data_IF_150150754715
#
_entry.id   IF_150150754715
#
_cell.length_a   1.000
_cell.length_b   1.000
_cell.length_c   1.000
_cell.angle_alpha   90.00
_cell.angle_beta   90.00
_cell.angle_gamma   90.00
#
_symmetry.space_group_name_H-M   'P 1'
#
loop_
_entity.id
_entity.type
_entity.pdbx_description
1 polymer ?
#
# COMPACT_ATOMS: atom_id res chain seq x y z
N UNK A 1 -25.05 13.46 8.04
CA UNK A 1 -24.42 11.87 7.93
C UNK A 1 -24.13 12.01 9.90
N UNK A 2 -24.03 11.08 10.48
CA UNK A 2 -23.48 10.94 11.85
C UNK A 2 -22.01 11.16 11.96
N UNK A 3 -21.43 12.09 12.65
CA UNK A 3 -19.77 11.93 12.80
C UNK A 3 -18.90 10.55 13.50
N UNK A 4 -18.22 10.44 13.35
CA UNK A 4 -17.35 9.39 13.97
C UNK A 4 -16.74 9.94 15.05
N UNK A 5 -16.61 9.45 16.39
CA UNK A 5 -16.24 9.66 17.48
C UNK A 5 -14.70 8.43 17.79
N UNK A 6 -15.13 7.65 17.72
CA UNK A 6 -14.30 6.59 18.08
C UNK A 6 -14.08 5.47 16.55
N UNK A 7 -13.04 5.54 16.15
CA UNK A 7 -12.54 4.38 15.00
C UNK A 7 -11.39 3.62 15.28
N UNK A 8 -11.58 1.88 14.89
CA UNK A 8 -10.29 1.28 15.01
C UNK A 8 -9.48 1.35 13.46
N UNK A 9 -9.09 1.32 13.64
CA UNK A 9 -8.46 1.61 11.93
C UNK A 9 -6.97 -0.07 11.84
N UNK A 10 -7.06 -0.93 11.17
CA UNK A 10 -6.02 -1.82 11.05
C UNK A 10 -5.11 -1.46 9.99
N UNK A 11 -3.92 -1.20 10.02
CA UNK A 11 -3.83 -0.71 8.55
C UNK A 11 -2.31 -1.73 8.47
N UNK A 12 -2.30 -1.76 6.84
CA UNK A 12 -1.25 -2.82 6.48
C UNK A 12 -0.82 -2.57 5.42
N UNK A 13 0.57 -2.05 5.71
CA UNK A 13 1.65 -1.13 4.87
C UNK A 13 2.27 -1.69 3.53
N UNK A 14 2.46 -1.01 2.63
CA UNK A 14 3.04 -1.59 1.43
C UNK A 14 4.54 -1.73 1.72
N UNK A 15 4.92 -2.78 0.77
CA UNK A 15 6.52 -3.60 0.97
C UNK A 15 7.70 -2.93 1.17
N UNK A 16 7.99 -2.76 2.39
CA UNK A 16 9.07 -1.69 2.67
C UNK A 16 9.73 -2.35 3.79
N UNK A 17 10.88 -2.16 3.79
CA UNK A 17 11.80 -2.43 5.41
C UNK A 17 11.68 -1.45 6.74
N UNK A 18 10.19 -0.86 6.76
CA UNK A 18 9.95 -0.11 7.98
C UNK A 18 9.30 -1.34 8.89
N UNK A 19 9.51 -1.17 10.05
CA UNK A 19 9.09 -1.72 11.33
C UNK A 19 7.71 -1.03 11.44
N UNK A 20 6.89 -1.34 12.62
CA UNK A 20 5.74 -0.53 12.93
C UNK A 20 5.98 0.76 13.16
N UNK A 21 7.52 0.91 14.23
CA UNK A 21 7.11 2.58 14.91
C UNK A 21 8.36 3.11 13.48
N UNK A 22 8.64 3.38 12.68
CA UNK A 22 8.92 3.43 11.28
C UNK A 22 7.43 4.33 10.62
N UNK A 23 7.17 2.88 10.40
CA UNK A 23 5.79 3.47 9.79
C UNK A 23 4.69 4.38 10.54
N UNK A 24 4.38 4.20 11.91
CA UNK A 24 4.10 5.59 12.82
C UNK A 24 4.72 6.51 12.62
N UNK A 25 5.59 6.68 12.49
CA UNK A 25 6.32 7.97 12.24
C UNK A 25 6.33 8.67 10.89
N UNK A 26 6.30 7.92 9.76
CA UNK A 26 5.54 8.32 8.72
C UNK A 26 4.35 8.86 8.93
N UNK A 27 3.53 7.54 9.27
CA UNK A 27 1.84 8.08 9.66
C UNK A 27 1.85 9.86 10.21
N UNK A 28 2.59 9.64 11.38
CA UNK A 28 2.69 11.41 12.05
C UNK A 28 2.82 12.52 11.06
N UNK A 29 3.88 12.00 10.40
CA UNK A 29 4.53 13.45 9.42
C UNK A 29 3.38 13.19 8.37
N UNK A 30 2.47 12.21 7.54
CA UNK A 30 1.79 12.54 6.58
C UNK A 30 0.32 13.04 7.58
N UNK A 31 0.38 12.76 8.93
CA UNK A 31 -0.63 13.68 8.91
C UNK A 31 -0.86 14.84 9.82
N UNK A 32 0.56 15.35 9.99
CA UNK A 32 0.89 16.76 10.14
C UNK A 32 0.94 17.66 9.02
N UNK A 33 1.16 17.01 7.86
CA UNK A 33 1.12 17.34 6.74
C UNK A 33 -0.20 17.66 6.39
N UNK A 34 -1.38 16.92 6.61
CA UNK A 34 -2.97 16.52 6.49
C UNK A 34 -3.09 17.68 7.06
N UNK A 35 -3.40 18.17 8.20
CA UNK A 35 -3.84 19.02 9.38
C UNK A 35 -3.36 20.23 8.90
N UNK A 36 -2.46 20.65 8.29
CA UNK A 36 -1.71 22.05 7.74
C UNK A 36 -2.81 22.37 6.42
N UNK A 37 -3.22 21.28 6.11
CA UNK A 37 -3.65 21.53 4.16
C UNK A 37 -5.12 21.78 4.94
N UNK A 38 -5.84 21.17 5.73
CA UNK A 38 -7.41 20.63 5.54
C UNK A 38 -7.32 21.48 7.02
N UNK A 39 -6.56 22.00 8.37
CA UNK A 39 -6.69 22.75 9.15
C UNK A 39 -7.75 22.58 10.39
N UNK A 40 -7.48 21.09 10.83
CA UNK A 40 -8.08 20.73 11.72
C UNK A 40 -6.77 20.41 12.85
N UNK A 41 -6.67 20.32 13.83
CA UNK A 41 -6.09 20.02 14.91
C UNK A 41 -5.58 18.19 15.26
N UNK A 42 -4.46 17.67 15.64
CA UNK A 42 -4.11 17.24 15.40
C UNK A 42 -3.17 16.08 16.91
N UNK A 43 -3.20 15.34 17.26
CA UNK A 43 -2.47 14.59 18.24
C UNK A 43 -2.51 13.29 17.95
N UNK A 44 -0.74 12.62 17.85
CA UNK A 44 -0.34 11.27 17.76
C UNK A 44 0.27 11.10 19.18
N UNK A 45 -0.47 9.92 19.73
CA UNK A 45 0.04 9.12 20.83
C UNK A 45 1.36 8.65 20.42
N UNK A 46 2.28 8.26 21.73
CA UNK A 46 3.35 7.28 21.79
C UNK A 46 2.28 5.59 21.72
N UNK A 47 3.78 5.32 20.69
CA UNK A 47 3.37 4.01 20.87
C UNK A 47 2.93 2.65 21.67
N UNK A 48 2.01 1.78 21.89
CA UNK A 48 1.94 0.81 23.04
C UNK A 48 3.08 -0.30 22.19
N UNK A 49 3.76 -0.86 23.18
CA UNK A 49 5.16 -1.85 23.05
C UNK A 49 4.07 -3.23 22.72
N UNK A 50 2.98 -3.02 22.01
CA UNK A 50 2.05 -4.13 21.26
C UNK A 50 2.81 -4.33 20.15
N UNK A 51 2.55 -5.90 19.50
CA UNK A 51 2.57 -6.41 18.21
C UNK A 51 1.57 -6.96 17.51
N UNK A 52 0.76 -6.35 16.97
CA UNK A 52 1.37 -5.24 15.53
C UNK A 52 1.45 -3.69 16.73
N UNK A 53 1.96 -3.20 16.73
CA UNK A 53 2.96 -1.81 17.21
C UNK A 53 0.99 -1.16 17.24
N UNK A 54 0.83 -0.46 17.90
CA UNK A 54 -0.46 0.43 17.85
C UNK A 54 -0.29 1.71 18.74
N UNK A 55 -1.28 2.71 18.38
CA UNK A 55 -1.15 4.05 18.59
C UNK A 55 -2.32 4.90 19.07
N UNK A 56 -2.41 6.17 19.31
CA UNK A 56 -3.71 6.91 19.47
C UNK A 56 -3.75 7.77 18.50
N UNK A 57 -4.54 8.60 17.50
CA UNK A 57 -4.61 9.33 16.72
C UNK A 57 -6.32 10.27 17.31
N UNK A 58 -5.62 11.25 17.54
CA UNK A 58 -6.84 12.58 18.30
C UNK A 58 -6.51 13.36 16.59
N UNK A 59 -8.12 13.96 16.23
CA UNK A 59 -8.31 14.42 15.62
C UNK A 59 -9.55 15.19 15.86
N UNK A 60 -9.47 17.03 15.74
CA UNK A 60 -10.45 17.55 16.11
C UNK A 60 -10.27 19.24 15.18
N UNK A 61 -11.58 19.73 15.23
CA UNK A 61 -11.98 20.91 14.43
C UNK A 61 -13.53 21.40 14.57
N UNK A 62 -13.61 22.63 13.90
CA UNK A 62 -14.93 23.25 13.82
C UNK A 62 -15.70 22.36 12.69
N UNK A 63 -16.69 21.97 12.85
CA UNK A 63 -18.09 21.34 12.15
C UNK A 63 -18.36 22.32 11.08
N UNK A 64 -18.31 22.19 10.16
CA UNK A 64 -18.92 22.89 9.15
C UNK A 64 -19.87 23.04 8.65
N UNK A 65 -20.79 24.38 9.16
CA UNK A 65 -22.42 24.70 9.43
C UNK A 65 -22.60 25.72 10.25
N UNK A 66 -21.89 26.89 10.79
CA UNK A 66 -22.35 28.02 11.03
C UNK A 66 -22.11 29.10 9.43
N UNK A 67 -23.95 29.90 9.44
CA UNK A 67 -23.36 30.43 8.30
C UNK A 67 -22.54 31.57 7.97
N UNK A 68 -21.56 31.52 7.06
CA UNK A 68 -20.69 32.85 7.21
C UNK A 68 -22.17 33.92 6.81
N UNK A 69 -21.78 34.59 8.29
CA UNK A 69 -22.68 35.73 8.17
C UNK A 69 -21.99 36.87 7.16
N UNK A 70 -22.97 36.98 5.94
CA UNK A 70 -22.78 38.50 5.36
C UNK A 70 -22.46 39.41 5.87
N UNK A 71 -21.48 40.22 5.43
CA UNK A 71 -20.92 41.29 5.83
C UNK A 71 -22.02 42.53 5.85
N UNK A 72 -23.08 42.56 6.42
CA UNK A 72 -23.78 43.74 6.21
C UNK A 72 -25.43 43.66 7.28
N UNK A 73 -25.18 43.66 8.66
CA UNK A 73 -26.31 43.99 10.02
C UNK A 73 -25.48 44.44 10.71
N UNK A 74 -25.70 45.81 11.07
CA UNK A 74 -24.51 46.38 12.14
C UNK A 74 -26.19 46.38 12.86
N UNK A 75 -25.98 46.17 14.49
CA UNK A 75 -26.69 46.35 15.33
C UNK A 75 -27.87 45.10 15.54
N UNK A 76 -27.22 44.65 16.40
CA UNK A 76 -28.17 43.63 17.48
C UNK A 76 -27.17 43.13 18.69
N UNK A 77 -27.20 43.49 19.90
CA UNK A 77 -27.00 43.10 21.20
C UNK A 77 -25.82 41.61 21.02
N UNK A 78 -25.44 42.07 22.42
CA UNK A 78 -24.08 41.13 23.00
C UNK A 78 -25.06 39.72 23.63
N UNK A 79 -24.98 38.98 22.55
CA UNK A 79 -24.86 37.56 23.98
C UNK A 79 -24.43 36.32 22.78
N UNK A 80 -23.77 35.97 23.95
CA UNK A 80 -22.60 34.84 23.58
C UNK A 80 -22.80 33.73 22.67
N UNK A 81 -22.11 33.98 21.59
CA UNK A 81 -22.24 33.43 20.30
C UNK A 81 -22.09 31.74 20.60
N UNK A 82 -23.23 31.28 20.19
CA UNK A 82 -23.07 29.59 20.33
C UNK A 82 -21.64 29.19 19.71
N UNK A 83 -20.90 28.33 20.57
CA UNK A 83 -19.64 27.74 20.03
C UNK A 83 -19.72 27.19 18.88
N UNK A 84 -18.87 27.44 18.02
CA UNK A 84 -19.04 26.35 16.96
C UNK A 84 -18.67 25.24 17.01
N UNK A 85 -19.84 24.33 16.43
CA UNK A 85 -19.82 22.86 17.17
C UNK A 85 -18.58 22.09 16.94
N UNK A 86 -17.77 21.56 17.79
CA UNK A 86 -16.43 21.20 17.82
C UNK A 86 -17.06 19.38 17.00
N UNK A 87 -15.62 19.10 16.71
CA UNK A 87 -16.15 17.44 16.00
C UNK A 87 -14.53 17.01 16.60
N UNK A 88 -14.46 16.19 17.41
CA UNK A 88 -12.97 15.14 17.94
C UNK A 88 -13.31 13.55 17.04
N UNK A 89 -12.22 13.10 16.57
CA UNK A 89 -12.61 11.75 16.25
C UNK A 89 -11.21 11.30 17.16
N UNK A 90 -11.59 10.43 18.13
CA UNK A 90 -10.39 9.33 18.76
C UNK A 90 -10.11 7.90 17.79
N UNK A 91 -9.00 7.85 17.16
CA UNK A 91 -8.64 6.27 16.19
C UNK A 91 -7.32 5.62 16.96
N UNK A 92 -7.53 4.47 17.12
CA UNK A 92 -6.71 3.56 17.28
C UNK A 92 -5.70 2.73 16.10
N UNK A 93 -4.73 2.88 15.89
CA UNK A 93 -4.57 2.39 14.52
C UNK A 93 -3.33 1.09 15.05
N UNK A 94 -3.66 0.32 14.34
CA UNK A 94 -3.02 -0.96 14.51
C UNK A 94 -1.95 -0.87 13.43
N UNK A 95 -0.35 -1.38 13.56
CA UNK A 95 0.03 -1.23 12.64
C UNK A 95 0.65 -2.79 11.82
N UNK A 96 -0.57 -3.46 11.20
CA UNK A 96 0.18 -4.63 10.85
C UNK A 96 0.91 -4.90 9.82
N UNK A 97 2.47 -4.55 9.95
CA UNK A 97 3.48 -4.44 9.35
C UNK A 97 4.27 -5.61 8.64
N UNK A 98 5.13 -6.10 7.59
CA UNK A 98 5.86 -7.09 7.14
C UNK A 98 7.20 -6.94 7.57
N UNK A 99 8.18 -5.78 8.27
CA UNK A 99 9.25 -5.95 8.19
C UNK A 99 9.94 -7.33 8.33
N UNK A 100 9.63 -7.81 9.20
CA UNK A 100 10.29 -9.15 9.48
C UNK A 100 10.64 -10.18 8.40
N UNK A 101 9.76 -9.81 7.73
CA UNK A 101 9.57 -11.10 6.59
C UNK A 101 10.37 -10.54 5.54
N UNK A 102 9.84 -8.77 4.88
CA UNK A 102 10.61 -8.47 4.43
C UNK A 102 12.48 -8.30 4.46
N UNK A 103 12.97 -8.23 5.96
CA UNK A 103 14.38 -8.22 6.15
C UNK A 103 14.52 -9.57 5.37
N UNK A 104 14.14 -10.86 6.06
CA UNK A 104 14.54 -12.29 5.61
C UNK A 104 15.01 -12.07 4.47
N UNK A 105 13.20 -11.59 3.22
CA UNK A 105 13.67 -12.17 1.92
C UNK A 105 14.82 -11.31 1.41
N UNK A 106 15.31 -10.60 2.35
CA UNK A 106 16.81 -9.31 1.96
C UNK A 106 18.05 -10.07 3.01
N UNK A 107 17.97 -11.13 3.38
CA UNK A 107 19.13 -11.72 4.08
C UNK A 107 20.18 -12.27 3.30
N UNK A 108 20.33 -12.45 2.16
CA UNK A 108 20.97 -13.17 1.26
C UNK A 108 21.82 -12.55 1.00
N UNK A 109 22.93 -12.90 0.70
CA UNK A 109 24.03 -12.51 -0.50
C UNK A 109 23.56 -11.73 -1.34
N UNK A 110 24.02 -10.84 -2.34
CA UNK A 110 23.48 -10.50 -3.61
C UNK A 110 23.15 -11.25 -4.63
N UNK A 111 24.29 -12.32 -4.76
CA UNK A 111 23.69 -13.32 -6.02
C UNK A 111 23.05 -14.27 -5.40
N UNK A 112 22.28 -14.52 -4.19
CA UNK A 112 21.42 -15.10 -3.66
C UNK A 112 19.98 -14.42 -4.23
N UNK A 113 19.70 -13.06 -4.19
CA UNK A 113 18.94 -12.33 -3.81
C UNK A 113 18.55 -12.05 -5.38
N UNK A 114 19.35 -12.18 -6.32
CA UNK A 114 19.85 -11.97 -7.74
C UNK A 114 18.29 -13.32 -8.36
N UNK A 115 19.38 -14.69 -7.90
CA UNK A 115 18.70 -15.86 -7.92
C UNK A 115 17.46 -16.43 -7.75
N UNK A 116 17.08 -15.57 -6.35
CA UNK A 116 15.64 -15.45 -6.23
C UNK A 116 15.01 -14.93 -6.25
N UNK A 117 15.22 -13.75 -6.98
CA UNK A 117 14.15 -13.15 -8.13
C UNK A 117 13.95 -13.40 -9.24
N UNK A 118 14.55 -14.07 -9.70
CA UNK A 118 14.89 -14.38 -11.36
C UNK A 118 14.16 -15.69 -11.57
N UNK A 119 14.31 -16.62 -9.87
CA UNK A 119 13.62 -17.74 -9.77
C UNK A 119 11.93 -17.75 -9.75
N UNK A 120 11.56 -16.33 -8.34
CA UNK A 120 10.46 -16.19 -8.53
C UNK A 120 9.48 -15.39 -10.39
N UNK A 121 10.31 -14.43 -10.75
CA UNK A 121 10.12 -14.49 -12.21
C UNK A 121 9.48 -15.51 -12.90
N UNK A 122 10.37 -16.69 -13.17
CA UNK A 122 9.98 -17.66 -13.71
C UNK A 122 8.73 -18.60 -13.32
N UNK A 123 8.43 -18.27 -11.75
CA UNK A 123 7.47 -18.86 -11.82
C UNK A 123 5.99 -18.24 -11.66
N UNK A 124 6.40 -16.59 -11.97
CA UNK A 124 5.09 -15.52 -11.76
C UNK A 124 4.81 -15.96 -13.70
N UNK A 125 5.98 -16.36 -14.33
CA UNK A 125 5.58 -16.81 -15.55
C UNK A 125 4.65 -17.75 -16.02
N UNK A 126 5.26 -18.84 -15.39
CA UNK A 126 5.09 -20.30 -15.49
C UNK A 126 3.34 -20.11 -15.19
N UNK A 127 2.74 -19.54 -14.75
CA UNK A 127 1.44 -19.76 -13.28
C UNK A 127 0.70 -18.47 -14.83
N UNK A 128 0.82 -17.83 -15.35
CA UNK A 128 0.53 -17.00 -16.21
C UNK A 128 0.13 -15.61 -16.08
N UNK A 129 1.08 -15.62 -14.51
CA UNK A 129 1.00 -14.03 -14.44
C UNK A 129 1.12 -12.78 -14.58
N UNK A 130 2.28 -12.92 -15.38
CA UNK A 130 2.73 -11.93 -17.11
C UNK A 130 1.18 -11.62 -17.31
N UNK A 131 1.13 -12.68 -18.26
CA UNK A 131 -0.13 -12.94 -19.12
C UNK A 131 -1.12 -11.76 -18.69
N UNK A 132 -1.72 -12.19 -17.62
CA UNK A 132 -2.62 -11.29 -16.27
C UNK A 132 -2.48 -9.95 -16.37
N UNK A 133 -0.96 -9.92 -15.93
CA UNK A 133 -0.61 -8.22 -16.27
C UNK A 133 -0.62 -7.28 -17.14
N UNK A 134 -0.27 -7.77 -18.53
CA UNK A 134 -0.36 -7.35 -19.53
C UNK A 134 -1.95 -7.09 -20.33
N UNK A 135 -2.78 -8.13 -19.93
CA UNK A 135 -3.76 -8.27 -20.29
C UNK A 135 -4.93 -7.00 -19.24
N UNK A 136 -4.42 -6.98 -17.77
CA UNK A 136 -5.38 -6.35 -16.71
C UNK A 136 -4.10 -4.59 -17.01
N UNK A 137 -3.37 -4.70 -17.02
CA UNK A 137 -2.17 -3.60 -16.40
C UNK A 137 -1.33 -3.39 -16.94
N UNK A 138 -1.50 -3.20 -18.65
CA UNK A 138 0.26 -3.42 -19.22
C UNK A 138 1.53 -2.68 -18.86
N UNK A 139 1.24 -1.46 -18.04
CA UNK A 139 1.86 -0.62 -17.17
C UNK A 139 2.97 -1.13 -16.21
N UNK A 140 1.64 -2.03 -15.95
CA UNK A 140 2.13 -2.91 -14.30
C UNK A 140 3.40 -4.03 -14.59
N UNK A 141 2.94 -4.72 -15.74
CA UNK A 141 3.54 -5.37 -16.69
C UNK A 141 5.39 -5.16 -17.04
N UNK A 142 5.06 -3.67 -17.84
CA UNK A 142 6.62 -3.48 -18.11
C UNK A 142 7.22 -3.22 -16.59
N UNK A 143 6.95 -2.52 -15.73
CA UNK A 143 7.20 -2.15 -14.18
C UNK A 143 8.07 -3.56 -13.60
N UNK A 144 7.09 -4.76 -14.22
CA UNK A 144 7.51 -6.06 -13.84
C UNK A 144 8.74 -6.35 -14.27
N UNK A 145 8.62 -6.16 -15.41
CA UNK A 145 10.05 -6.81 -16.46
C UNK A 145 11.20 -6.22 -16.28
N UNK A 146 11.34 -4.77 -16.13
CA UNK A 146 12.40 -3.67 -15.86
C UNK A 146 13.34 -4.15 -15.27
N UNK A 147 12.72 -4.72 -13.89
CA UNK A 147 14.45 -4.64 -13.00
C UNK A 147 14.80 -6.67 -13.79
N UNK A 148 14.28 -7.21 -13.86
CA UNK A 148 14.83 -8.45 -14.73
C UNK A 148 15.72 -7.84 -16.04
N UNK A 149 15.30 -7.17 -17.08
CA UNK A 149 15.88 -6.64 -18.21
C UNK A 149 17.14 -5.85 -18.00
N UNK A 150 16.65 -5.23 -16.72
CA UNK A 150 18.14 -4.21 -16.76
C UNK A 150 19.20 -5.07 -15.99
N UNK A 151 19.14 -6.31 -14.94
CA UNK A 151 19.79 -7.39 -14.74
C UNK A 151 20.17 -7.91 -15.73
N UNK A 152 19.69 -8.56 -16.76
CA UNK A 152 20.22 -9.35 -18.03
C UNK A 152 20.59 -8.62 -19.04
N UNK A 153 20.56 -7.46 -18.92
CA UNK A 153 21.53 -6.34 -20.21
C UNK A 153 23.11 -6.42 -19.16
N UNK A 154 22.87 -6.50 -17.69
CA UNK A 154 24.02 -6.48 -16.93
C UNK A 154 24.97 -7.14 -16.68
N UNK A 155 24.41 -8.49 -16.91
CA UNK A 155 24.98 -9.94 -16.68
C UNK A 155 25.39 -10.01 -18.21
N UNK A 156 24.81 -9.44 -19.02
CA UNK A 156 25.54 -9.87 -21.15
C UNK A 156 26.43 -8.94 -20.74
N UNK A 157 26.62 -7.72 -20.40
CA UNK A 157 27.80 -6.88 -20.88
C UNK A 157 29.03 -6.87 -19.84
N UNK A 158 28.81 -7.80 -18.62
CA UNK A 158 29.84 -8.59 -17.65
C UNK A 158 30.06 -9.45 -18.48
N UNK A 159 29.66 -10.57 -18.86
CA UNK A 159 29.97 -11.59 -19.83
C UNK A 159 30.50 -11.41 -21.46
N UNK A 160 30.33 -10.25 -21.75
CA UNK A 160 30.88 -9.75 -23.14
C UNK A 160 32.17 -9.02 -22.80
N UNK A 161 32.17 -8.00 -21.04
CA UNK A 161 33.90 -7.80 -21.45
C UNK A 161 34.91 -8.90 -21.07
N UNK A 162 34.40 -9.97 -20.42
CA UNK A 162 35.22 -11.39 -20.07
C UNK A 162 35.40 -11.67 -21.33
N UNK A 163 34.57 -12.30 -22.11
CA UNK A 163 35.15 -12.68 -23.52
C UNK A 163 35.56 -11.96 -24.57
N UNK A 164 35.16 -10.09 -24.71
CA UNK A 164 35.58 -9.29 -25.52
C UNK A 164 37.25 -9.75 -26.06
N UNK A 165 38.08 -10.39 -25.08
CA UNK A 165 39.62 -10.56 -25.70
C UNK A 165 39.84 -11.23 -26.58
N UNK A 166 38.93 -12.76 -26.28
CA UNK A 166 39.02 -13.44 -27.31
C UNK A 166 38.19 -13.29 -28.50
N UNK A 167 36.98 -12.83 -28.82
CA UNK A 167 36.26 -12.19 -29.42
C UNK A 167 37.11 -11.41 -30.48
N UNK A 168 37.46 -11.12 -30.00
CA UNK A 168 39.05 -9.65 -31.13
C UNK A 168 40.54 -10.76 -31.32
N UNK A 169 40.43 -11.66 -30.94
CA UNK A 169 41.30 -12.72 -31.40
C UNK A 169 42.63 -12.70 -30.51
N UNK A 170 42.71 -11.72 -29.80
CA UNK A 170 43.97 -12.15 -28.86
C UNK A 170 43.75 -13.30 -27.83
N UNK A 171 44.87 -13.26 -27.42
CA UNK A 171 45.16 -14.65 -26.63
C UNK A 171 44.54 -15.24 -25.26
N UNK A 172 43.93 -16.04 -25.35
CA UNK A 172 43.34 -16.34 -24.21
C UNK A 172 43.87 -16.06 -22.59
N UNK A 173 44.94 -15.68 -22.36
CA UNK A 173 45.75 -14.67 -21.37
C UNK A 173 45.23 -13.60 -20.79
N UNK A 174 44.69 -13.00 -22.02
CA UNK A 174 44.13 -12.18 -21.31
C UNK A 174 42.45 -12.10 -20.72
N UNK A 175 42.35 -13.26 -20.92
CA UNK A 175 41.08 -13.52 -19.94
C UNK A 175 41.63 -13.54 -18.54
N UNK A 176 42.44 -13.64 -17.81
CA UNK A 176 43.15 -12.98 -16.21
C UNK A 176 42.94 -12.02 -16.31
N UNK A 177 42.83 -10.66 -17.21
CA UNK A 177 42.32 -9.31 -16.09
C UNK A 177 40.81 -9.12 -17.08
N UNK A 178 40.23 -9.49 -17.99
CA UNK A 178 38.91 -9.26 -18.20
C UNK A 178 37.96 -9.78 -17.21
N UNK A 179 38.67 -10.96 -17.55
CA UNK A 179 37.24 -11.56 -15.96
C UNK A 179 37.24 -10.57 -14.56
N UNK A 180 38.39 -10.52 -14.27
CA UNK A 180 38.44 -9.61 -12.67
C UNK A 180 37.75 -8.26 -13.37
N UNK A 181 38.32 -7.91 -14.44
CA UNK A 181 37.70 -6.13 -14.84
C UNK A 181 35.86 -6.78 -15.31
N UNK A 182 35.52 -7.53 -15.75
CA UNK A 182 34.08 -7.98 -15.98
C UNK A 182 33.49 -8.38 -14.83
N UNK A 183 34.17 -8.33 -13.24
CA UNK A 183 33.43 -8.68 -11.89
C UNK A 183 33.69 -7.27 -11.42
N UNK A 184 34.43 -6.23 -11.63
CA UNK A 184 34.54 -5.32 -11.20
C UNK A 184 33.91 -4.02 -11.36
N UNK A 185 33.23 -4.41 -13.04
CA UNK A 185 32.09 -3.51 -13.53
C UNK A 185 30.97 -4.12 -12.37
N UNK A 186 30.81 -5.50 -12.42
CA UNK A 186 29.72 -5.85 -12.06
C UNK A 186 29.15 -5.00 -10.54
N UNK A 187 30.16 -5.08 -9.94
CA UNK A 187 30.34 -4.72 -8.28
C UNK A 187 30.89 -3.45 -8.23
N UNK A 188 31.28 -3.16 -9.37
CA UNK A 188 30.95 -1.37 -8.86
C UNK A 188 30.76 -0.26 -9.64
N UNK A 189 30.16 -1.00 -10.58
CA UNK A 189 29.48 0.27 -11.33
C UNK A 189 27.82 -0.19 -11.31
N UNK A 190 27.73 -1.68 -11.93
CA UNK A 190 26.25 -2.04 -12.05
C UNK A 190 25.32 -2.09 -10.70
N UNK A 191 26.09 -2.59 -9.57
CA UNK A 191 25.26 -2.94 -8.45
C UNK A 191 24.49 -1.13 -7.80
N UNK A 192 25.41 -0.61 -7.92
CA UNK A 192 24.96 0.72 -7.19
C UNK A 192 24.34 1.81 -8.36
N UNK A 193 24.17 1.52 -9.34
CA UNK A 193 23.55 2.31 -10.34
C UNK A 193 22.17 0.94 -10.49
N UNK A 194 22.37 0.05 -9.91
CA UNK A 194 20.81 -0.38 -9.96
C UNK A 194 20.29 -0.33 -8.98
N UNK A 195 20.77 -0.17 -7.66
CA UNK A 195 19.93 0.11 -6.53
C UNK A 195 19.32 1.55 -6.46
N UNK A 196 19.70 2.40 -7.43
CA UNK A 196 18.93 4.06 -8.08
C UNK A 196 18.09 3.47 -7.97
N UNK A 197 17.20 2.17 -8.61
CA UNK A 197 15.66 1.75 -9.10
C UNK A 197 15.48 0.64 -8.23
N UNK A 198 16.19 0.43 -7.27
CA UNK A 198 15.57 -0.27 -6.10
C UNK A 198 15.50 -1.64 -6.60
N UNK A 199 16.41 -2.00 -7.67
CA UNK A 199 15.90 -3.35 -7.85
C UNK A 199 15.92 -4.83 -7.08
N UNK A 200 17.07 -4.83 -6.08
CA UNK A 200 16.67 -6.30 -5.51
C UNK A 200 15.87 -5.61 -4.24
N UNK A 201 15.18 -4.95 -4.38
CA UNK A 201 14.06 -4.52 -3.56
C UNK A 201 12.65 -5.17 -3.44
N UNK A 202 13.04 -5.05 -5.31
CA UNK A 202 11.54 -5.49 -6.44
C UNK A 202 11.90 -6.97 -6.14
N UNK A 203 13.18 -7.37 -6.54
CA UNK A 203 13.42 -9.26 -6.31
C UNK A 203 12.52 -9.86 -5.34
N UNK A 204 12.98 -9.43 -3.94
CA UNK A 204 12.38 -9.35 -2.64
C UNK A 204 10.41 -9.07 -2.77
N UNK A 205 10.15 -8.08 -3.30
CA UNK A 205 8.47 -8.01 -3.52
C UNK A 205 8.18 -9.26 -4.76
N UNK A 206 8.51 -9.86 -5.36
CA UNK A 206 8.19 -10.67 -6.12
C UNK A 206 8.49 -12.15 -5.53
N UNK A 207 9.32 -12.23 -4.53
CA UNK A 207 9.10 -13.42 -3.57
C UNK A 207 8.38 -13.19 -2.65
N UNK A 208 7.89 -12.33 -2.52
CA UNK A 208 6.88 -12.47 -1.16
C UNK A 208 5.43 -12.77 -2.07
N UNK A 209 5.02 -11.99 -3.57
CA UNK A 209 4.06 -12.30 -4.40
C UNK A 209 3.69 -13.70 -4.59
N UNK A 210 5.12 -14.19 -4.64
CA UNK A 210 4.58 -15.99 -4.79
C UNK A 210 4.51 -16.51 -3.65
N UNK A 211 5.28 -16.60 -2.53
CA UNK A 211 4.79 -16.87 -1.48
C UNK A 211 3.36 -16.57 -1.33
N UNK A 212 2.94 -15.19 -0.94
CA UNK A 212 1.29 -15.25 -0.46
C UNK A 212 0.51 -15.15 -1.68
N UNK A 213 1.00 -15.46 -3.08
CA UNK A 213 -0.16 -16.57 -3.95
C UNK A 213 0.00 -18.27 -4.01
N UNK A 214 0.89 -18.85 -3.90
CA UNK A 214 1.14 -20.13 -3.44
C UNK A 214 0.64 -20.50 -2.30
N UNK A 215 0.37 -19.73 -1.01
CA UNK A 215 0.78 -20.11 0.06
C UNK A 215 1.26 -21.24 0.60
N UNK A 216 2.92 -22.00 0.56
CA UNK A 216 3.71 -22.75 -0.14
C UNK A 216 4.32 -23.07 1.21
N UNK A 217 4.78 -21.63 1.72
CA UNK A 217 5.69 -21.40 3.01
C UNK A 217 5.04 -21.34 4.26
N UNK A 218 5.35 -22.54 4.95
CA UNK A 218 4.89 -22.86 6.59
C UNK A 218 5.45 -21.00 7.56
N UNK A 219 6.52 -21.09 6.85
CA UNK A 219 6.75 -18.89 7.66
C UNK A 219 6.24 -18.72 7.51
N UNK A 220 5.55 -18.39 6.37
CA UNK A 220 4.84 -17.41 6.12
C UNK A 220 3.25 -17.44 6.42
N UNK A 221 2.53 -18.76 6.25
CA UNK A 221 1.68 -19.31 6.43
C UNK A 221 1.12 -18.54 8.26
N UNK A 222 2.08 -19.42 9.34
CA UNK A 222 2.24 -19.39 10.59
C UNK A 222 2.20 -17.76 10.86
N UNK A 223 3.34 -16.67 10.05
CA UNK A 223 2.96 -15.50 10.59
C UNK A 223 1.89 -14.52 10.12
N UNK A 224 1.38 -15.28 9.48
CA UNK A 224 -0.13 -14.72 8.66
C UNK A 224 -1.32 -15.31 9.75
N UNK A 225 -0.96 -16.26 10.53
CA UNK A 225 -1.66 -16.74 11.86
C UNK A 225 -1.45 -15.96 12.94
N UNK A 226 -0.05 -15.61 12.89
CA UNK A 226 -0.04 -14.49 14.42
C UNK A 226 -0.58 -13.08 14.27
N UNK A 227 -0.67 -12.49 12.78
CA UNK A 227 -1.04 -11.41 12.75
C UNK A 227 -2.62 -11.74 12.28
N UNK A 228 -3.37 -12.61 12.46
CA UNK A 228 -4.81 -12.33 12.65
C UNK A 228 -4.79 -12.70 13.78
N UNK A 229 -4.50 -13.72 14.57
CA UNK A 229 -4.43 -13.43 15.77
C UNK A 229 -4.49 -12.05 16.43
N UNK A 230 -3.59 -11.50 16.37
CA UNK A 230 -3.48 -10.06 16.75
C UNK A 230 -4.29 -8.91 16.54
N UNK A 231 -4.93 -8.87 14.66
CA UNK A 231 -6.08 -8.62 14.39
C UNK A 231 -7.23 -8.71 15.02
N UNK A 232 -7.89 -9.91 15.44
CA UNK A 232 -8.90 -10.66 15.69
C UNK A 232 -8.99 -9.82 17.57
N UNK A 233 -7.81 -9.68 18.13
CA UNK A 233 -7.74 -9.07 19.65
C UNK A 233 -8.03 -7.87 19.17
N UNK A 234 -7.85 -6.92 18.38
CA UNK A 234 -8.24 -5.40 18.26
C UNK A 234 -9.26 -4.99 17.27
N UNK A 235 -10.18 -6.61 17.01
CA UNK A 235 -11.76 -6.36 16.55
C UNK A 235 -12.39 -6.61 17.66
N UNK A 236 -12.34 -6.50 19.31
CA UNK A 236 -12.98 -6.70 20.29
C UNK A 236 -13.44 -5.37 20.70
N UNK A 237 -12.50 -4.46 20.00
CA UNK A 237 -12.55 -2.80 20.94
C UNK A 237 -13.67 -2.31 20.34
N UNK A 238 -14.41 -2.20 20.79
CA UNK A 238 -15.75 -0.98 20.73
C UNK A 238 -15.39 0.01 19.76
N UNK A 239 -15.85 0.19 18.25
CA UNK A 239 -15.88 1.92 17.67
C UNK A 239 -17.12 1.79 16.78
N UNK A 240 -17.48 3.06 16.53
CA UNK A 240 -18.38 3.55 15.82
C UNK A 240 -18.50 2.93 14.30
N UNK A 241 -16.33 2.95 13.58
CA UNK A 241 -16.47 2.26 12.22
C UNK A 241 -15.22 1.72 12.62
N UNK A 242 -14.95 0.27 12.03
CA UNK A 242 -13.61 -0.27 11.91
C UNK A 242 -13.02 0.30 10.38
N UNK A 243 -11.84 0.29 10.51
CA UNK A 243 -11.64 0.55 8.60
C UNK A 243 -10.37 -0.11 8.96
N UNK A 244 -10.24 -0.98 7.90
CA UNK A 244 -9.16 -1.77 7.29
C UNK A 244 -8.09 -1.53 6.12
N UNK A 245 -7.65 -0.73 6.19
CA UNK A 245 -6.70 -0.20 5.65
C UNK A 245 -5.32 -0.69 5.11
N UNK A 246 -5.36 -0.84 3.97
CA UNK A 246 -3.63 -1.68 2.81
C UNK A 246 -3.27 -1.12 1.78
N UNK A 247 -1.88 -0.87 1.80
CA UNK A 247 -1.34 -0.35 0.95
C UNK A 247 -0.70 -1.21 -0.25
N UNK A 248 -0.57 -1.14 -1.46
CA UNK A 248 0.25 -2.24 -2.02
C UNK A 248 0.47 -3.46 -1.42
N UNK A 249 0.98 -4.27 -1.89
CA UNK A 249 1.48 -5.94 -0.83
C UNK A 249 0.92 -6.05 -0.13
N UNK A 250 0.88 -4.96 0.96
CA UNK A 250 -0.35 -5.13 2.29
C UNK A 250 -1.78 -5.64 1.92
N UNK A 251 -1.71 -4.95 0.75
CA UNK A 251 -3.63 -6.03 0.49
C UNK A 251 -3.80 -7.46 0.35
N UNK A 252 -2.42 -7.67 -0.24
CA UNK A 252 -2.19 -9.32 0.01
C UNK A 252 -2.20 -9.94 1.40
N UNK A 253 -1.92 -9.37 1.94
CA UNK A 253 -1.22 -9.62 3.50
C UNK A 253 -3.06 -9.60 4.27
N UNK A 254 -3.74 -8.03 4.12
CA UNK A 254 -5.11 -7.89 4.86
C UNK A 254 -5.95 -8.93 3.98
N UNK A 255 -5.81 -8.95 2.83
CA UNK A 255 -6.61 -10.21 1.87
C UNK A 255 -6.50 -11.47 2.81
N UNK A 256 -5.85 -12.05 3.22
CA UNK A 256 -5.31 -13.16 3.83
C UNK A 256 -5.59 -12.94 5.65
N UNK A 257 -4.79 -12.16 5.90
CA UNK A 257 -5.12 -11.92 7.52
C UNK A 257 -7.39 -11.98 7.90
N UNK A 258 -7.55 -10.96 6.57
CA UNK A 258 -9.60 -10.88 7.05
C UNK A 258 -9.92 -12.10 6.66
N UNK A 259 -9.29 -12.65 5.48
CA UNK A 259 -10.24 -14.18 4.62
C UNK A 259 -9.92 -15.41 5.99
N UNK A 260 -8.67 -15.54 6.72
CA UNK A 260 -8.62 -16.48 7.54
C UNK A 260 -9.53 -16.50 9.17
N UNK A 261 -9.81 -14.81 9.48
CA UNK A 261 -10.81 -14.87 10.61
C UNK A 261 -12.17 -14.96 9.68
N UNK A 262 -12.69 -15.03 8.82
CA UNK A 262 -13.89 -15.26 7.92
C UNK A 262 -13.93 -16.81 8.02
N UNK A 263 -12.71 -17.27 7.44
CA UNK A 263 -13.07 -18.90 7.54
C UNK A 263 -12.94 -19.01 8.72
N UNK A 264 -12.49 -18.91 9.72
CA UNK A 264 -12.43 -19.29 11.33
C UNK A 264 -14.43 -18.89 11.77
N UNK A 265 -14.12 -17.12 12.09
CA UNK A 265 -15.67 -16.88 12.44
C UNK A 265 -16.36 -16.30 11.47
N UNK A 266 -17.71 -16.68 10.82
CA UNK A 266 -18.01 -15.95 9.91
C UNK A 266 -18.74 -14.93 10.00
N UNK A 267 -19.25 -15.07 11.36
CA UNK A 267 -20.33 -13.29 12.02
C UNK A 267 -19.08 -13.06 12.53
N UNK A 268 -17.61 -12.97 12.52
CA UNK A 268 -16.56 -12.01 13.29
C UNK A 268 -17.27 -10.62 13.26
N UNK A 269 -17.71 -9.93 11.80
CA UNK A 269 -17.83 -8.54 11.58
C UNK A 269 -19.43 -8.15 12.03
N UNK A 270 -20.44 -9.35 12.64
CA UNK A 270 -21.66 -9.02 12.81
C UNK A 270 -21.65 -7.84 13.42
N UNK A 271 -22.30 -6.56 13.37
CA UNK A 271 -22.71 -5.70 13.87
C UNK A 271 -22.08 -4.48 14.26
N UNK A 272 -20.65 -4.97 13.28
CA UNK A 272 -19.62 -3.97 13.01
C UNK A 272 -19.69 -3.21 12.30
N UNK A 273 -19.60 -1.92 11.44
CA UNK A 273 -19.19 -1.03 10.43
C UNK A 273 -18.22 -1.31 9.87
N UNK A 274 -17.89 -2.01 8.61
CA UNK A 274 -16.64 -1.86 8.52
C UNK A 274 -16.31 -1.60 6.81
N UNK A 275 -15.03 -0.88 6.82
CA UNK A 275 -14.80 -0.32 5.59
C UNK A 275 -13.40 -0.89 5.11
N UNK A 276 -13.12 -1.81 3.97
CA UNK A 276 -12.18 -2.57 3.78
C UNK A 276 -11.78 -1.36 2.50
N UNK A 277 -10.60 -0.47 2.33
CA UNK A 277 -9.96 0.46 1.80
C UNK A 277 -8.43 -0.38 1.21
N UNK A 278 -8.41 -0.72 0.46
CA UNK A 278 -7.01 -0.77 -0.45
C UNK A 278 -6.78 0.05 -1.07
N UNK A 279 -5.59 0.29 -1.02
CA UNK A 279 -4.87 2.10 -1.45
C UNK A 279 -3.70 1.22 -2.55
N UNK A 280 -3.97 1.98 -3.90
CA UNK A 280 -2.69 1.41 -4.69
C UNK A 280 -2.42 -0.01 -4.75
N UNK A 281 -4.05 -0.83 -4.63
CA UNK A 281 -3.56 -2.43 -4.51
C UNK A 281 -2.54 -3.33 -5.04
N UNK A 282 -1.90 -4.09 -4.70
CA UNK A 282 -1.22 -5.41 -5.37
C UNK A 282 -2.26 -6.42 -5.54
N UNK A 283 -3.40 -6.93 -4.56
CA UNK A 283 -4.10 -8.08 -4.91
C UNK A 283 -4.35 -9.18 -6.26
N UNK A 284 -3.67 -8.14 -7.02
CA UNK A 284 -4.06 -8.88 -8.40
C UNK A 284 -2.60 -9.52 -9.17
N UNK A 285 -1.56 -8.77 -8.18
CA UNK A 285 -0.32 -9.05 -8.39
C UNK A 285 -0.18 -10.38 -8.30
N UNK A 286 -0.56 -11.10 -7.32
CA UNK A 286 -0.82 -12.47 -6.56
C UNK A 286 -1.75 -13.39 -7.09
N UNK A 287 -3.13 -12.37 -6.94
CA UNK A 287 -4.59 -13.55 -7.09
C UNK A 287 -4.38 -14.26 -8.71
N UNK A 288 -3.58 -13.11 -9.49
CA UNK A 288 -3.49 -13.31 -11.33
C UNK A 288 -2.71 -14.83 -11.26
N UNK A 289 -1.80 -15.21 -10.32
CA UNK A 289 -1.31 -16.79 -10.82
C UNK A 289 -2.29 -17.70 -10.32
N UNK A 290 -2.09 -18.89 -11.23
CA UNK A 290 -2.75 -20.19 -11.64
C UNK A 290 -3.14 -20.61 -9.84
N UNK A 291 -1.89 -20.40 -9.21
CA UNK A 291 -1.96 -21.65 -7.83
C UNK A 291 -2.84 -20.55 -6.94
N UNK A 292 -2.90 -18.89 -6.98
CA UNK A 292 -3.30 -18.35 -6.21
C UNK A 292 -4.98 -18.69 -5.45
N UNK A 293 -5.58 -19.88 -5.54
CA UNK A 293 -6.60 -20.26 -5.64
C UNK A 293 -7.30 -19.92 -3.86
N UNK A 294 -6.49 -20.01 -2.73
CA UNK A 294 -6.74 -19.50 -2.03
C UNK A 294 -6.88 -18.35 -1.40
N UNK A 295 -5.78 -17.25 -2.37
CA UNK A 295 -6.26 -15.62 -2.03
C UNK A 295 -7.71 -15.72 -2.97
N UNK A 296 -7.47 -16.06 -3.84
CA UNK A 296 -8.91 -15.34 -4.60
C UNK A 296 -10.39 -16.07 -3.97
N UNK A 297 -10.29 -17.26 -3.56
CA UNK A 297 -11.17 -17.63 -2.45
C UNK A 297 -11.41 -16.85 -1.22
N UNK A 298 -10.51 -16.07 -0.59
CA UNK A 298 -10.27 -15.03 0.63
C UNK A 298 -10.91 -13.73 -0.29
N UNK A 299 -10.92 -13.26 -1.35
CA UNK A 299 -11.13 -12.36 -1.56
C UNK A 299 -12.65 -12.52 -2.12
N UNK A 300 -13.11 -13.75 -2.23
CA UNK A 300 -14.46 -13.51 -2.46
C UNK A 300 -15.32 -13.70 -1.51
N UNK A 301 -14.73 -14.23 0.09
CA UNK A 301 -15.54 -14.60 1.11
C UNK A 301 -15.55 -12.86 1.86
N UNK A 302 -14.37 -11.53 1.72
CA UNK A 302 -14.20 -10.47 1.99
C UNK A 302 -15.69 -9.54 1.08
N UNK A 303 -15.74 -9.89 -0.05
CA UNK A 303 -16.36 -9.09 -1.13
C UNK A 303 -17.89 -9.08 -0.92
N UNK A 304 -18.13 -10.88 -0.43
CA UNK A 304 -19.60 -11.34 0.03
C UNK A 304 -20.14 -10.77 1.40
N UNK A 305 -19.06 -10.58 2.68
CA UNK A 305 -19.18 -9.73 3.84
C UNK A 305 -20.33 -9.08 3.76
N UNK A 306 -21.03 -9.26 4.11
CA UNK A 306 -22.40 -7.71 4.43
C UNK A 306 -21.98 -6.36 5.03
N UNK A 307 -21.00 -6.87 5.97
CA UNK A 307 -20.56 -5.53 7.21
C UNK A 307 -19.65 -4.98 6.60
N UNK A 308 -18.62 -5.28 5.56
CA UNK A 308 -17.89 -4.88 5.00
C UNK A 308 -17.79 -4.31 3.39
N UNK A 309 -17.97 -3.28 4.07
CA UNK A 309 -18.23 -2.10 2.45
C UNK A 309 -16.75 -1.91 2.03
N UNK A 310 -16.60 -2.20 0.55
CA UNK A 310 -15.01 -2.39 -0.35
C UNK A 310 -14.58 -0.98 -0.38
N UNK A 311 -13.88 -0.02 -0.54
CA UNK A 311 -13.01 0.49 -1.24
C UNK A 311 -12.28 0.44 -1.82
N UNK A 312 -11.85 0.53 -3.23
CA UNK A 312 -10.47 0.23 -4.23
C UNK A 312 -10.37 1.57 -4.55
N UNK A 313 -9.15 2.24 -3.75
CA UNK A 313 -8.31 3.38 -3.84
C UNK A 313 -7.18 3.01 -5.54
N UNK A 314 -7.44 3.45 -6.77
CA UNK A 314 -6.85 3.68 -7.93
C UNK A 314 -6.47 4.59 -8.62
N UNK A 315 -5.25 4.70 -8.86
CA UNK A 315 -4.28 5.93 -9.45
C UNK A 315 -4.10 5.68 -11.21
N UNK A 316 -4.04 6.63 -11.87
CA UNK A 316 -3.90 6.27 -13.53
C UNK A 316 -2.25 6.51 -13.26
N UNK A 317 -1.72 7.31 -12.70
CA UNK A 317 -0.38 8.18 -12.93
C UNK A 317 0.23 7.06 -11.96
N UNK A 318 -0.07 5.97 -11.09
CA UNK A 318 1.07 4.65 -10.52
C UNK A 318 0.98 4.21 -11.34
N UNK A 319 1.76 3.71 -11.84
CA UNK A 319 2.03 2.40 -12.84
C UNK A 319 2.15 0.75 -12.01
N UNK A 320 1.66 0.95 -11.25
CA UNK A 320 2.64 0.13 -9.92
C UNK A 320 0.75 -0.40 -9.67
N UNK A 321 -0.33 -0.10 -9.93
CA UNK A 321 -1.21 -0.04 -9.50
C UNK A 321 -2.40 -0.50 -10.80
N UNK A 322 -3.23 -1.63 -10.43
CA UNK A 322 -4.32 -2.06 -11.80
C UNK A 322 -5.36 -1.19 -11.53
N UNK A 323 -4.86 0.01 -12.52
CA UNK A 323 -6.24 1.49 -12.80
C UNK A 323 -7.40 0.63 -14.08
N UNK A 324 -8.50 1.16 -13.13
CA UNK A 324 -9.77 0.77 -13.36
C UNK A 324 -10.13 -0.89 -14.01
N UNK A 325 -9.46 -1.76 -12.80
CA UNK A 325 -9.57 -3.13 -13.00
C UNK A 325 -10.41 -2.88 -11.69
N UNK A 326 -11.39 -4.02 -12.01
CA UNK A 326 -12.11 -4.30 -10.81
C UNK A 326 -11.67 -5.58 -10.20
N UNK A 327 -10.88 -5.59 -9.02
CA UNK A 327 -10.39 -6.29 -8.24
C UNK A 327 -11.06 -7.59 -8.28
N UNK A 328 -12.20 -7.48 -7.28
CA UNK A 328 -12.82 -8.69 -6.96
C UNK A 328 -13.24 -9.20 -8.20
N UNK A 329 -13.84 -9.44 -9.35
CA UNK A 329 -14.66 -9.59 -10.10
C UNK A 329 -13.00 -10.35 -10.99
N UNK A 330 -12.00 -9.98 -11.31
CA UNK A 330 -10.50 -10.56 -11.93
C UNK A 330 -9.81 -11.41 -10.96
N UNK A 331 -10.49 -11.30 -9.81
CA UNK A 331 -10.29 -12.61 -8.77
C UNK A 331 -11.15 -13.86 -9.12
N UNK A 332 -11.93 -13.67 -9.56
CA UNK A 332 -12.81 -14.61 -10.49
C UNK A 332 -14.39 -14.92 -9.34
N UNK A 333 -14.48 -13.49 -8.74
CA UNK A 333 -15.74 -13.31 -8.27
C UNK A 333 -17.09 -12.36 -9.01
N UNK A 334 -16.98 -12.50 -9.84
CA UNK A 334 -17.86 -11.47 -10.77
C UNK A 334 -19.37 -11.63 -10.37
N UNK A 335 -19.70 -12.52 -10.00
CA UNK A 335 -20.86 -12.73 -9.04
C UNK A 335 -21.08 -11.84 -7.69
N UNK A 336 -19.97 -11.67 -7.19
CA UNK A 336 -20.09 -10.88 -5.96
C UNK A 336 -20.01 -9.32 -5.92
N UNK A 337 -20.40 -8.47 -4.71
CA UNK A 337 -20.06 -7.08 -4.93
C UNK A 337 -19.32 -6.48 -5.02
N UNK A 338 -18.75 -5.90 -5.76
CA UNK A 338 -17.84 -4.84 -6.67
C UNK A 338 -17.15 -4.39 -5.42
N UNK A 339 -15.90 -4.04 -5.24
CA UNK A 339 -15.12 -2.90 -4.59
C UNK A 339 -15.52 -1.89 -5.14
N UNK A 340 -16.41 -0.93 -4.41
CA UNK A 340 -16.27 0.34 -5.26
C UNK A 340 -14.63 1.36 -5.42
N UNK A 341 -14.79 1.00 -6.72
CA UNK A 341 -13.05 2.07 -7.38
C UNK A 341 -13.20 3.87 -7.02
N UNK A 342 -12.83 3.88 -6.00
CA UNK A 342 -12.65 5.77 -6.16
C UNK A 342 -10.90 6.00 -6.81
N UNK A 343 -11.16 6.33 -7.88
CA UNK A 343 -10.36 6.78 -8.88
C UNK A 343 -9.72 8.07 -8.43
N UNK A 344 -8.29 8.37 -8.21
CA UNK A 344 -7.34 9.76 -7.57
C UNK A 344 -6.82 10.18 -8.22
N UNK A 345 -5.94 11.27 -8.64
CA UNK A 345 -4.83 12.11 -9.24
C UNK A 345 -4.14 12.62 -8.62
N UNK A 346 -2.68 12.05 -8.15
CA UNK A 346 -1.87 12.69 -7.39
C UNK A 346 -1.00 13.90 -8.02
N UNK A 347 -1.82 14.17 -8.99
CA UNK A 347 -1.28 15.33 -9.42
C UNK A 347 -1.93 16.68 -8.96
N UNK A 348 -3.68 16.18 -8.17
CA UNK A 348 -4.18 16.95 -8.02
C UNK A 348 -3.89 17.07 -6.24
N UNK A 349 -3.29 16.27 -5.77
CA UNK A 349 -2.89 15.87 -4.11
C UNK A 349 -2.09 16.67 -4.02
N UNK A 350 -0.52 16.99 -4.87
CA UNK A 350 0.49 17.42 -4.23
C UNK A 350 0.53 19.42 -5.31
N UNK A 351 1.33 20.41 -5.02
CA UNK A 351 1.68 20.84 -5.70
C UNK A 351 2.25 20.74 -6.65
N UNK A 352 1.97 21.40 -7.77
CA UNK A 352 2.96 21.63 -9.14
C UNK A 352 4.37 20.82 -8.57
N UNK A 353 5.06 22.06 -7.81
CA UNK A 353 6.57 21.90 -7.79
C UNK A 353 7.10 20.44 -7.41
N UNK A 354 6.10 19.74 -5.94
CA UNK A 354 6.17 18.88 -5.75
C UNK A 354 6.13 17.84 -6.28
N UNK A 355 4.86 17.66 -7.57
CA UNK A 355 4.38 16.81 -8.40
C UNK A 355 5.28 16.63 -9.40
N UNK A 356 6.29 17.46 -9.54
CA UNK A 356 7.47 17.77 -10.66
C UNK A 356 8.31 16.73 -10.22
N UNK A 357 9.12 16.93 -8.87
CA UNK A 357 10.07 16.29 -8.47
C UNK A 357 9.45 14.29 -8.11
N UNK A 358 8.24 14.41 -8.35
CA UNK A 358 8.07 13.16 -7.73
C UNK A 358 7.52 12.36 -9.02
N UNK A 359 6.82 13.44 -10.26
CA UNK A 359 6.13 11.97 -10.94
C UNK A 359 7.07 11.08 -12.16
N UNK A 360 8.64 11.13 -11.89
CA UNK A 360 9.33 10.15 -12.48
C UNK A 360 9.54 9.09 -11.71
N UNK A 361 9.72 8.91 -10.53
CA UNK A 361 9.89 8.22 -9.63
C UNK A 361 8.26 7.51 -9.33
N UNK A 362 8.46 6.22 -10.05
CA UNK A 362 7.06 5.70 -9.67
C UNK A 362 6.83 5.01 -8.20
N UNK A 363 7.93 4.57 -7.61
CA UNK A 363 7.76 4.12 -6.54
C UNK A 363 7.51 5.15 -5.53
N UNK A 364 8.07 6.32 -5.89
CA UNK A 364 7.56 7.42 -5.21
C UNK A 364 5.87 7.85 -5.07
N UNK A 365 5.37 8.03 -6.24
CA UNK A 365 4.02 7.77 -6.89
C UNK A 365 2.96 6.79 -6.48
N UNK A 366 3.59 5.66 -6.37
CA UNK A 366 3.02 4.90 -5.51
C UNK A 366 2.75 4.88 -4.22
N UNK A 367 3.35 5.50 -3.42
CA UNK A 367 3.53 5.48 -2.17
C UNK A 367 2.77 6.84 -1.46
N UNK A 368 2.28 7.67 -2.63
CA UNK A 368 1.51 8.61 -2.25
C UNK A 368 -0.05 8.31 -1.81
N UNK A 369 -0.73 7.16 -1.81
CA UNK A 369 -2.22 7.01 -1.17
C UNK A 369 -1.71 6.92 0.59
N UNK A 370 -0.39 7.34 0.76
CA UNK A 370 -0.18 6.96 2.51
C UNK A 370 0.52 7.88 2.83
N UNK A 371 0.76 9.05 1.89
CA UNK A 371 1.55 10.34 2.40
C UNK A 371 0.28 11.03 2.26
N UNK A 372 1.01 12.48 3.02
CA UNK A 372 -0.02 13.70 3.38
C UNK A 372 0.09 14.25 1.88
N UNK A 373 -1.35 15.02 1.34
CA UNK A 373 -1.24 15.73 0.23
C UNK A 373 -0.61 17.53 0.73
N UNK A 374 -0.08 17.68 -0.42
CA UNK A 374 -0.26 19.42 -0.79
C UNK A 374 -1.16 20.29 -0.26
N UNK A 375 -2.62 19.90 -1.01
CA UNK A 375 -2.89 20.69 -1.51
C UNK A 375 -4.50 19.99 -1.01
N UNK A 376 -5.58 20.43 -0.64
CA UNK A 376 -7.23 19.70 -0.66
C UNK A 376 -7.38 18.67 -1.78
N UNK A 377 -7.46 17.97 -1.67
CA UNK A 377 -8.22 16.87 -2.54
C UNK A 377 -9.29 15.96 -2.30
N UNK A 378 -9.80 14.71 -3.51
CA UNK A 378 -10.66 14.05 -3.02
C UNK A 378 -10.33 12.83 -2.24
N UNK A 379 -8.96 12.69 -1.94
CA UNK A 379 -9.04 11.83 -0.86
C UNK A 379 -7.66 12.05 -0.54
N UNK A 380 -7.76 11.55 1.04
CA UNK A 380 -6.83 11.63 2.23
C UNK A 380 -6.82 10.69 3.26
N UNK A 381 -5.80 10.00 3.04
CA UNK A 381 -5.08 9.05 4.04
C UNK A 381 -5.50 9.15 5.17
N UNK A 382 -5.23 10.30 5.87
CA UNK A 382 -5.09 10.44 7.26
C UNK A 382 -6.69 11.16 8.03
N UNK A 383 -7.52 11.87 7.06
CA UNK A 383 -8.56 11.84 7.02
C UNK A 383 -9.52 10.81 6.90
N UNK A 384 -9.55 9.68 6.45
CA UNK A 384 -9.86 8.54 6.00
C UNK A 384 -9.31 7.29 6.97
N UNK A 385 -8.27 7.67 7.83
CA UNK A 385 -8.10 6.98 9.09
C UNK A 385 -8.39 7.18 10.47
N UNK A 386 -8.38 8.75 10.46
CA UNK A 386 -8.65 9.84 11.68
C UNK A 386 -9.52 10.65 11.50
N UNK A 387 -10.24 11.11 10.68
CA UNK A 387 -11.13 12.69 10.19
C UNK A 387 -12.31 11.78 10.82
N UNK A 388 -13.70 12.83 10.84
CA UNK A 388 -14.68 12.60 11.55
C UNK A 388 -15.84 12.33 10.95
N UNK A 389 -15.68 12.53 9.55
CA UNK A 389 -16.47 11.29 8.19
C UNK A 389 -16.03 10.02 8.11
N UNK A 390 -17.65 9.38 7.82
CA UNK A 390 -16.95 7.96 7.74
C UNK A 390 -16.20 7.56 6.67
N UNK A 391 -15.28 6.11 6.67
CA UNK A 391 -14.53 6.34 5.56
C UNK A 391 -15.02 6.34 3.84
N UNK A 392 -16.51 5.52 3.95
CA UNK A 392 -17.10 5.72 2.86
C UNK A 392 -17.41 7.01 1.95
N UNK A 393 -17.49 8.33 2.86
CA UNK A 393 -17.80 9.40 2.09
C UNK A 393 -16.87 9.69 0.93
N UNK A 394 -15.60 9.27 0.82
CA UNK A 394 -14.81 9.36 -0.37
C UNK A 394 -15.05 9.08 -1.49
N UNK A 395 -16.18 7.68 -1.69
CA UNK A 395 -16.60 7.58 -2.77
C UNK A 395 -18.11 8.33 -3.19
N UNK A 396 -18.17 9.47 -2.70
CA UNK A 396 -18.84 10.22 -3.23
C UNK A 396 -18.53 11.17 -3.82
N UNK A 397 -18.95 11.63 -5.06
CA UNK A 397 -18.66 12.90 -5.74
C UNK A 397 -18.41 14.19 -4.84
N UNK A 398 -19.65 14.51 -4.16
CA UNK A 398 -19.38 15.68 -3.75
C UNK A 398 -18.60 15.88 -2.82
N UNK A 399 -17.02 16.53 -2.97
CA UNK A 399 -16.12 16.92 -2.64
C UNK A 399 -16.26 17.85 -1.56
N UNK A 400 -17.70 19.02 -1.43
CA UNK A 400 -17.96 19.36 0.02
C UNK A 400 -18.09 18.73 1.26
N UNK A 401 -18.03 17.34 0.99
CA UNK A 401 -18.58 16.77 2.32
C UNK A 401 -17.25 16.27 3.31
N UNK A 402 -15.93 16.60 2.44
CA UNK A 402 -14.46 16.29 3.62
C UNK A 402 -14.35 17.46 4.07
N UNK A 403 -14.04 17.39 5.21
CA UNK A 403 -13.96 18.54 5.84
C UNK A 403 -13.12 19.02 6.07
N UNK A 404 -12.67 20.47 6.18
CA UNK A 404 -11.43 21.93 5.44
C UNK A 404 -11.67 22.51 5.74
#
# INVERSE_FOLDING_TARGET
MRLIKKRIVLHFPGFEPLDGVAHRARYERSARQSSAVWGYSLEVGTPDGSDPLSFEVTTSGAARGAPEMAPGAAGATLGEEPAPATWQTKSRIHMVDHDMFVRRLRSGNTLSQIVAGFRSCAQIMLEGGMRGYFRHAWRFGLFFLFPFLLTALAIALTAQIAVAPYSLGFSPWHMLWSGPLALCFFIFAFLPFSERFHTLHLFADWQMAVALGRMHRADCNDWLEDRATAVRKALDEEAEEYVISSHSMGSNVAAHVIGILLEREPEIFKGKRVVFASLGSAILQCALLSSASLLRARVGLIARCPEISWVDVQCLTDSINFYKVPVVAVSGHADAPPAKMLLIRVKQMLTREHYRKIRKDQLRVHRQYVLGPDLKASFDFTLMTSGPMPALVFTNPDKKRIPG
#
